data_IF_935825133201
#
_entry.id   IF_935825133201
#
_cell.length_a   1.000
_cell.length_b   1.000
_cell.length_c   1.000
_cell.angle_alpha   90.00
_cell.angle_beta   90.00
_cell.angle_gamma   90.00
#
_symmetry.space_group_name_H-M   'P 1'
#
loop_
_entity.id
_entity.type
_entity.pdbx_description
1 polymer ?
#
# COMPACT_ATOMS: atom_id res chain seq x y z
N UNK A 1 -24.41 13.36 20.88
CA UNK A 1 -23.92 12.17 20.85
C UNK A 1 -22.59 11.75 21.10
N UNK A 2 -21.77 12.34 20.16
CA UNK A 2 -20.48 12.38 20.47
C UNK A 2 -19.18 12.00 21.33
N UNK A 3 -19.60 12.79 22.67
CA UNK A 3 -19.07 12.55 23.21
C UNK A 3 -19.06 11.63 24.20
N UNK A 4 -20.52 10.71 24.51
CA UNK A 4 -20.83 9.42 25.03
C UNK A 4 -19.46 8.52 24.40
N UNK A 5 -19.61 8.80 22.70
CA UNK A 5 -18.89 7.42 21.83
C UNK A 5 -16.92 7.94 22.08
N UNK A 6 -16.68 8.86 22.55
CA UNK A 6 -15.33 9.71 22.34
C UNK A 6 -14.90 8.76 24.11
N UNK A 7 -15.79 9.08 25.22
CA UNK A 7 -15.21 8.20 26.72
C UNK A 7 -15.89 6.71 26.35
N UNK A 8 -16.74 5.92 25.70
CA UNK A 8 -16.63 4.48 24.94
C UNK A 8 -15.32 4.37 24.68
N UNK A 9 -14.81 5.11 23.80
CA UNK A 9 -13.37 4.74 22.61
C UNK A 9 -12.17 4.72 23.71
N UNK A 10 -11.98 5.58 25.15
CA UNK A 10 -10.84 5.64 25.87
C UNK A 10 -10.77 4.17 26.57
N UNK A 11 -11.76 3.80 27.27
CA UNK A 11 -12.18 2.69 27.75
C UNK A 11 -11.89 1.17 26.78
N UNK A 12 -12.61 1.35 25.37
CA UNK A 12 -12.03 0.72 24.55
C UNK A 12 -10.42 0.05 24.13
N UNK A 13 -10.06 1.28 23.67
CA UNK A 13 -8.77 1.58 23.13
C UNK A 13 -7.81 1.31 24.27
N UNK A 14 -7.72 1.26 25.61
CA UNK A 14 -6.74 1.31 26.50
C UNK A 14 -7.35 0.58 27.82
N UNK A 15 -7.81 -0.80 27.33
CA UNK A 15 -8.06 -1.53 28.54
C UNK A 15 -7.65 -2.17 30.15
N UNK A 16 -8.14 -2.38 31.26
CA UNK A 16 -7.71 -2.51 31.95
C UNK A 16 -7.63 -1.65 33.05
N UNK A 17 -7.54 -1.65 34.29
CA UNK A 17 -6.94 -1.47 35.46
C UNK A 17 -6.08 -0.34 36.39
N UNK A 18 -4.95 -1.13 35.45
CA UNK A 18 -3.36 -1.33 35.85
C UNK A 18 -3.09 0.23 36.26
N UNK A 19 -2.50 0.77 36.73
CA UNK A 19 -1.09 2.42 36.82
C UNK A 19 -1.08 2.08 35.36
N UNK A 20 -0.35 1.35 34.51
CA UNK A 20 -0.06 1.63 33.35
C UNK A 20 -1.26 2.19 32.26
N UNK A 21 -2.49 1.11 32.46
CA UNK A 21 -3.74 1.35 31.50
C UNK A 21 -4.60 2.82 32.22
N UNK A 22 -4.61 3.27 33.15
CA UNK A 22 -4.95 4.18 33.52
C UNK A 22 -3.80 5.88 33.03
N UNK A 23 -2.51 5.65 33.00
CA UNK A 23 -1.92 6.57 32.51
C UNK A 23 -2.41 6.64 31.34
N UNK A 24 -2.02 5.63 30.57
CA UNK A 24 -2.10 5.71 28.98
C UNK A 24 -3.75 6.09 28.98
N UNK A 25 -5.49 5.83 29.28
CA UNK A 25 -6.07 6.56 29.43
C UNK A 25 -6.08 8.03 29.18
N UNK A 26 -5.25 8.20 30.38
CA UNK A 26 -5.49 9.65 30.45
C UNK A 26 -4.71 10.81 29.57
N UNK A 27 -3.39 9.73 29.11
CA UNK A 27 -2.88 10.22 27.70
C UNK A 27 -3.61 10.34 26.75
N UNK A 28 -4.60 9.37 26.56
CA UNK A 28 -5.74 9.80 25.48
C UNK A 28 -6.31 10.25 25.54
N UNK A 29 -6.95 10.93 26.57
CA UNK A 29 -8.05 11.68 27.21
C UNK A 29 -7.15 13.11 26.80
N UNK A 30 -5.91 13.49 26.89
CA UNK A 30 -5.17 14.74 27.20
C UNK A 30 -4.77 15.08 25.08
N UNK A 31 -5.06 13.25 24.54
CA UNK A 31 -4.32 14.09 23.39
C UNK A 31 -5.90 14.39 22.39
N UNK A 32 -7.04 13.78 23.09
CA UNK A 32 -8.10 13.60 21.96
C UNK A 32 -8.61 15.51 22.82
N UNK A 33 -8.58 15.81 23.72
CA UNK A 33 -8.93 17.71 24.27
C UNK A 33 -7.41 18.17 23.54
N UNK A 34 -6.35 17.79 23.07
CA UNK A 34 -5.60 18.94 22.69
C UNK A 34 -6.05 18.97 20.92
N UNK A 35 -6.68 18.09 20.22
CA UNK A 35 -6.39 18.03 19.09
C UNK A 35 -8.18 17.65 18.88
N UNK A 36 -9.15 18.33 19.64
CA UNK A 36 -10.39 17.96 19.58
C UNK A 36 -11.03 18.94 18.23
N UNK A 37 -10.22 20.25 17.76
CA UNK A 37 -11.00 20.51 16.31
C UNK A 37 -10.70 19.71 15.56
N UNK A 38 -9.25 19.22 15.29
CA UNK A 38 -9.15 18.19 13.97
C UNK A 38 -10.02 16.91 14.32
N UNK A 39 -10.00 16.22 15.29
CA UNK A 39 -11.10 15.20 16.11
C UNK A 39 -12.27 15.32 15.47
N UNK A 40 -13.29 16.18 15.93
CA UNK A 40 -14.25 17.23 15.77
C UNK A 40 -14.32 17.13 13.97
N UNK A 41 -13.56 17.53 13.17
CA UNK A 41 -13.64 17.31 11.68
C UNK A 41 -13.60 16.29 11.22
N UNK A 42 -12.49 15.49 11.47
CA UNK A 42 -12.41 14.00 11.41
C UNK A 42 -13.49 13.22 11.36
N UNK A 43 -14.11 13.32 12.47
CA UNK A 43 -15.60 12.84 12.77
C UNK A 43 -16.64 13.25 11.89
N UNK A 44 -16.66 14.14 11.70
CA UNK A 44 -18.10 15.17 11.21
C UNK A 44 -17.97 14.16 9.45
N UNK A 45 -16.46 14.31 8.94
CA UNK A 45 -15.72 13.36 7.10
C UNK A 45 -16.16 11.75 7.59
N UNK A 46 -15.86 11.51 8.56
CA UNK A 46 -15.95 10.00 9.07
C UNK A 46 -17.68 9.77 8.20
N UNK A 47 -18.78 10.58 9.64
CA UNK A 47 -20.26 10.57 9.76
C UNK A 47 -20.45 10.88 8.08
N UNK A 48 -20.02 11.93 7.09
CA UNK A 48 -20.51 12.08 6.31
C UNK A 48 -20.41 11.10 4.92
N UNK A 49 -18.98 10.11 4.92
CA UNK A 49 -18.68 9.35 3.72
C UNK A 49 -19.17 8.09 4.60
N UNK A 50 -19.50 7.12 5.74
CA UNK A 50 -19.57 6.13 6.14
C UNK A 50 -20.83 5.77 6.67
N UNK A 51 -21.91 7.36 7.21
CA UNK A 51 -22.88 7.18 7.98
C UNK A 51 -23.16 6.74 9.45
N UNK A 52 -23.79 7.02 10.14
CA UNK A 52 -23.62 6.29 11.71
C UNK A 52 -23.46 4.73 11.06
N UNK A 53 -24.33 4.04 10.92
CA UNK A 53 -24.28 2.22 10.83
C UNK A 53 -22.46 1.99 10.13
N UNK A 54 -22.20 2.82 9.32
CA UNK A 54 -20.47 2.74 8.49
C UNK A 54 -19.66 2.70 9.49
N UNK A 55 -19.93 3.96 10.43
CA UNK A 55 -18.87 3.87 11.61
C UNK A 55 -19.18 2.86 12.96
N UNK A 56 -20.17 2.59 13.15
CA UNK A 56 -20.47 1.38 13.91
C UNK A 56 -20.02 0.13 13.59
N UNK A 57 -20.07 -0.03 11.97
CA UNK A 57 -19.27 -1.11 11.77
C UNK A 57 -17.91 -1.61 11.73
N UNK A 58 -16.56 0.23 11.48
CA UNK A 58 -16.08 0.45 11.60
C UNK A 58 -15.17 0.09 12.24
N UNK A 59 -16.11 0.33 13.69
CA UNK A 59 -15.64 0.41 15.46
C UNK A 59 -14.33 1.45 15.40
N UNK A 60 -14.12 0.99 17.38
CA UNK A 60 -13.94 2.75 17.86
C UNK A 60 -12.10 2.44 17.24
N UNK A 61 -11.46 1.74 16.71
CA UNK A 61 -10.30 1.67 16.57
C UNK A 61 -9.48 2.64 15.69
N UNK A 62 -10.52 3.49 14.90
CA UNK A 62 -9.75 4.78 14.09
C UNK A 62 -10.17 6.20 15.15
N UNK A 63 -10.13 6.10 15.82
CA UNK A 63 -10.13 7.50 17.06
C UNK A 63 -8.88 7.12 17.51
N UNK A 64 -8.15 5.86 17.70
CA UNK A 64 -6.70 5.22 17.90
C UNK A 64 -6.23 6.42 17.47
N UNK A 65 -5.63 6.56 16.03
CA UNK A 65 -5.22 7.22 15.34
C UNK A 65 -4.89 8.77 15.72
N UNK A 66 -5.77 9.34 16.97
CA UNK A 66 -5.45 10.42 17.58
C UNK A 66 -3.86 10.15 18.65
N UNK A 67 -3.84 9.33 19.32
CA UNK A 67 -2.78 8.72 20.04
C UNK A 67 -1.56 8.08 19.61
N UNK A 68 -1.94 6.63 18.85
CA UNK A 68 -0.91 5.65 18.27
C UNK A 68 -0.62 6.62 17.03
N UNK A 69 0.75 6.02 17.02
CA UNK A 69 1.60 6.04 15.66
C UNK A 69 0.84 5.23 14.09
N UNK A 70 0.71 6.01 12.81
CA UNK A 70 -0.34 5.59 11.89
C UNK A 70 0.81 5.67 10.71
N UNK A 71 0.92 4.94 10.11
CA UNK A 71 1.84 4.44 8.77
C UNK A 71 3.67 5.05 9.03
N UNK A 72 3.63 6.30 9.21
CA UNK A 72 4.76 7.03 9.36
C UNK A 72 4.78 7.06 10.94
N UNK A 73 5.85 6.80 11.44
CA UNK A 73 6.59 7.56 13.01
C UNK A 73 6.70 9.25 12.98
N UNK A 74 6.65 9.89 11.90
CA UNK A 74 6.62 10.75 11.50
C UNK A 74 5.40 12.02 11.80
N UNK A 75 4.25 11.14 11.52
CA UNK A 75 2.86 11.75 11.12
C UNK A 75 2.60 12.28 12.57
N UNK A 76 2.01 13.59 12.66
CA UNK A 76 0.88 14.15 13.74
C UNK A 76 -0.13 13.50 13.56
N UNK A 77 -1.21 13.91 14.59
CA UNK A 77 -2.23 13.24 14.55
C UNK A 77 -2.99 14.19 13.95
N UNK A 78 -3.18 15.29 13.67
CA UNK A 78 -3.94 15.68 12.28
C UNK A 78 -3.88 15.49 11.04
N UNK A 79 -2.06 15.21 10.88
CA UNK A 79 -2.10 14.41 9.52
C UNK A 79 -2.40 13.26 9.74
N UNK A 80 -2.48 12.12 10.77
CA UNK A 80 -3.03 10.73 10.56
C UNK A 80 -4.09 10.64 10.45
N UNK A 81 -4.97 11.83 10.77
CA UNK A 81 -6.85 11.73 10.65
C UNK A 81 -7.20 12.09 9.29
N UNK A 82 -6.31 13.08 8.97
CA UNK A 82 -6.57 13.48 7.16
C UNK A 82 -6.66 12.12 6.39
N UNK A 83 -5.20 11.55 6.51
CA UNK A 83 -5.25 10.48 5.51
C UNK A 83 -6.13 9.31 5.65
N UNK A 84 -6.57 9.14 7.40
CA UNK A 84 -7.71 8.15 7.36
C UNK A 84 -9.10 8.53 7.06
N UNK A 85 -9.41 10.24 7.05
CA UNK A 85 -10.64 10.54 6.52
C UNK A 85 -10.43 10.39 4.83
N UNK A 86 -9.50 11.08 4.11
CA UNK A 86 -9.67 10.87 2.97
C UNK A 86 -9.43 9.62 2.29
N UNK A 87 -9.10 8.41 2.63
CA UNK A 87 -8.71 6.93 2.84
C UNK A 87 -10.91 7.20 2.36
N UNK A 88 -11.72 6.70 3.35
CA UNK A 88 -12.36 6.46 3.73
C UNK A 88 -13.68 7.17 2.58
N UNK A 89 -13.54 8.31 2.48
CA UNK A 89 -13.68 9.34 1.72
C UNK A 89 -13.79 8.84 0.45
N UNK A 90 -12.43 8.76 -0.05
CA UNK A 90 -12.40 8.10 -1.47
C UNK A 90 -12.71 6.43 -1.75
N UNK A 91 -12.94 5.73 -0.66
CA UNK A 91 -13.57 4.54 -0.60
C UNK A 91 -15.26 4.46 -1.00
N UNK A 92 -15.60 5.14 0.15
CA UNK A 92 -17.23 5.36 0.02
C UNK A 92 -17.87 6.18 -1.41
N UNK A 93 -16.99 6.96 -1.89
CA UNK A 93 -17.25 7.91 -2.71
C UNK A 93 -17.28 7.31 -4.39
N UNK A 94 -15.93 6.82 -4.37
CA UNK A 94 -15.20 6.22 -5.71
C UNK A 94 -14.94 4.99 -6.04
N UNK A 95 -15.00 4.01 -4.82
CA UNK A 95 -14.37 3.10 -4.90
C UNK A 95 -15.16 1.82 -3.79
N UNK A 96 -16.87 2.02 -3.83
CA UNK A 96 -17.15 1.49 -3.22
C UNK A 96 -17.12 -0.24 -2.36
N UNK A 97 -16.59 -0.82 -4.02
CA UNK A 97 -16.56 -2.07 -3.89
C UNK A 97 -15.33 -2.68 -3.31
N UNK A 98 -14.20 -1.52 -2.64
CA UNK A 98 -13.49 -2.17 -1.66
C UNK A 98 -13.30 -1.42 -0.60
N UNK A 99 -14.50 -0.67 -0.03
CA UNK A 99 -14.91 -0.95 1.04
C UNK A 99 -15.35 -1.64 2.33
N UNK A 100 -14.49 -2.46 2.56
CA UNK A 100 -14.26 -2.93 4.22
C UNK A 100 -14.63 -1.76 5.48
N UNK A 101 -15.09 -2.52 6.14
CA UNK A 101 -15.52 -1.93 7.17
C UNK A 101 -15.09 -2.98 8.50
N UNK A 102 -15.64 -4.26 8.37
CA UNK A 102 -15.52 -4.50 9.27
C UNK A 102 -14.34 -5.99 9.19
N UNK A 103 -13.67 -6.11 10.60
CA UNK A 103 -11.97 -6.68 10.44
C UNK A 103 -12.55 -8.17 10.06
N UNK A 104 -13.75 -8.87 9.84
CA UNK A 104 -14.22 -10.38 9.32
C UNK A 104 -14.11 -9.89 7.91
N UNK A 105 -14.60 -8.86 7.36
CA UNK A 105 -14.60 -8.75 5.38
C UNK A 105 -13.41 -9.22 5.00
N UNK A 106 -13.73 -9.35 3.75
CA UNK A 106 -12.58 -9.93 2.73
C UNK A 106 -13.19 -9.96 1.40
N UNK A 107 -11.96 -9.47 0.20
CA UNK A 107 -12.98 -9.59 -0.81
C UNK A 107 -11.56 -10.43 -1.61
N UNK A 108 -12.16 -11.36 -2.30
CA UNK A 108 -10.72 -12.46 -2.86
C UNK A 108 -10.56 -11.57 -4.49
N UNK A 109 -10.05 -11.17 -4.63
CA UNK A 109 -9.11 -10.29 -6.09
C UNK A 109 -9.04 -11.40 -7.25
N UNK A 110 -8.47 -12.51 -6.64
CA UNK A 110 -7.45 -13.69 -7.43
C UNK A 110 -7.58 -14.65 -7.07
N UNK A 111 -8.19 -15.56 -7.83
CA UNK A 111 -7.55 -16.76 -7.70
C UNK A 111 -6.14 -17.05 -8.34
N UNK A 112 -5.21 -17.82 -7.91
CA UNK A 112 -4.04 -18.37 -8.91
C UNK A 112 -4.45 -19.55 -8.41
N UNK A 113 -4.73 -20.50 -8.35
CA UNK A 113 -4.63 -21.81 -8.71
C UNK A 113 -4.29 -22.81 -9.28
N UNK A 114 -4.07 -21.91 -10.36
CA UNK A 114 -3.77 -22.79 -11.88
C UNK A 114 -2.06 -22.06 -11.92
N UNK A 115 -1.63 -21.30 -10.97
CA UNK A 115 -0.15 -21.34 -10.94
C UNK A 115 0.51 -22.14 -9.92
N UNK A 116 -0.58 -22.00 -8.70
CA UNK A 116 0.18 -22.80 -7.33
C UNK A 116 -1.11 -22.91 -6.77
N UNK A 117 -1.27 -24.49 -6.36
CA UNK A 117 -2.88 -24.86 -6.14
C UNK A 117 -2.94 -23.83 -4.03
N UNK A 118 -4.25 -23.94 -4.14
CA UNK A 118 -4.72 -22.85 -2.69
C UNK A 118 -4.15 -21.58 -2.59
N UNK A 119 -3.29 -20.94 -3.90
CA UNK A 119 -3.26 -19.49 -3.84
C UNK A 119 -4.01 -18.63 -4.25
N UNK A 120 -4.22 -17.43 -3.77
CA UNK A 120 -5.56 -16.62 -3.98
C UNK A 120 -4.67 -14.96 -3.59
N UNK A 121 -4.90 -14.01 -4.17
CA UNK A 121 -5.05 -12.85 -3.65
C UNK A 121 -6.13 -11.94 -3.20
N UNK A 122 -5.96 -11.66 -2.30
CA UNK A 122 -7.42 -11.40 -0.92
C UNK A 122 -6.92 -9.70 -0.35
N UNK A 123 -7.93 -9.14 -0.38
CA UNK A 123 -8.33 -7.53 0.05
C UNK A 123 -8.99 -7.71 1.63
N UNK A 124 -8.32 -7.30 2.80
CA UNK A 124 -9.10 -7.58 3.61
C UNK A 124 -8.67 -6.08 5.14
N UNK A 125 -8.90 -6.36 6.13
CA UNK A 125 -8.56 -5.48 6.93
C UNK A 125 -8.36 -5.76 8.35
N UNK A 126 -7.27 -6.78 9.18
CA UNK A 126 -7.26 -7.25 9.66
C UNK A 126 -6.13 -5.96 11.02
N UNK A 127 -6.57 -6.79 12.28
CA UNK A 127 -6.39 -5.92 13.44
C UNK A 127 -5.08 -5.98 13.56
N UNK A 128 -4.22 -6.87 13.36
CA UNK A 128 -2.77 -6.52 13.50
C UNK A 128 -2.03 -5.80 12.32
N UNK A 129 -2.88 -5.14 11.23
CA UNK A 129 -2.32 -3.76 10.56
C UNK A 129 -2.77 -2.80 10.58
N UNK A 130 -3.98 -2.56 11.53
CA UNK A 130 -4.74 -1.02 12.11
C UNK A 130 -3.60 0.08 12.00
N UNK A 131 -2.32 0.53 11.92
CA UNK A 131 -1.58 1.07 12.46
C UNK A 131 -0.38 1.29 11.07
N UNK A 132 -0.78 0.22 10.51
CA UNK A 132 0.33 0.27 8.71
C UNK A 132 -0.47 0.43 7.91
N UNK A 133 -2.02 0.78 7.29
CA UNK A 133 -2.74 0.64 6.54
C UNK A 133 -4.24 0.68 6.67
N UNK A 134 -5.62 0.96 5.94
CA UNK A 134 -6.61 0.92 6.42
C UNK A 134 -6.86 -0.63 5.06
N UNK A 135 -6.02 -0.99 4.31
CA UNK A 135 -5.89 -1.87 3.26
C UNK A 135 -5.02 -2.89 3.08
N UNK A 136 -5.40 -4.19 3.49
CA UNK A 136 -4.65 -5.13 3.37
C UNK A 136 -4.50 -5.76 2.42
N UNK A 137 -3.50 -5.99 1.20
CA UNK A 137 -3.82 -7.22 -0.22
C UNK A 137 -2.48 -8.42 0.43
N UNK A 138 -2.90 -9.11 0.30
CA UNK A 138 -2.31 -10.47 0.79
C UNK A 138 -2.42 -11.47 -0.18
N UNK A 139 -0.98 -12.09 -0.25
CA UNK A 139 -1.18 -13.46 -0.91
C UNK A 139 -1.45 -14.70 0.08
N UNK A 140 -2.65 -15.46 0.26
CA UNK A 140 -2.81 -17.11 1.14
C UNK A 140 -1.86 -18.36 -0.19
N UNK A 141 -1.57 -19.05 0.84
CA UNK A 141 -1.69 -20.36 -0.09
C UNK A 141 -2.75 -21.21 1.10
N UNK A 142 -3.74 -21.42 0.54
CA UNK A 142 -4.52 -22.08 1.95
C UNK A 142 -4.98 -20.94 3.27
N UNK A 143 -5.18 -21.32 4.17
CA UNK A 143 -5.28 -20.65 5.44
C UNK A 143 -3.59 -19.79 5.84
N UNK A 144 -2.65 -20.33 4.95
CA UNK A 144 -1.32 -19.36 5.21
C UNK A 144 -0.87 -18.15 4.66
N UNK A 145 -1.43 -16.99 5.52
CA UNK A 145 -0.84 -15.67 4.95
C UNK A 145 1.05 -15.91 4.44
N UNK A 146 1.17 -15.60 2.98
CA UNK A 146 2.29 -15.83 2.85
C UNK A 146 3.22 -14.57 2.47
N UNK A 147 2.37 -13.58 2.31
CA UNK A 147 2.76 -12.37 2.33
C UNK A 147 1.76 -11.26 2.68
N UNK A 148 2.03 -10.25 3.03
CA UNK A 148 1.34 -8.72 3.23
C UNK A 148 1.78 -7.29 2.73
N UNK A 149 0.82 -6.80 2.01
CA UNK A 149 0.99 -5.25 1.68
C UNK A 149 -0.13 -4.28 2.42
N UNK A 150 0.64 -3.33 3.36
CA UNK A 150 -0.91 -2.61 4.25
C UNK A 150 -0.93 -1.37 2.91
N UNK A 151 -2.12 -0.88 2.75
CA UNK A 151 -1.87 0.56 2.44
C UNK A 151 -2.61 1.30 3.14
N UNK A 152 -2.89 2.29 2.69
CA UNK A 152 -4.08 3.54 2.88
C UNK A 152 -3.91 4.29 1.23
N UNK A 153 -5.19 4.70 1.15
CA UNK A 153 -5.32 5.82 -0.17
C UNK A 153 -5.37 7.25 0.59
N UNK A 154 -4.78 8.12 -0.09
CA UNK A 154 -5.29 9.42 0.26
C UNK A 154 -5.54 10.84 -0.74
N UNK A 155 -6.32 11.42 -0.77
CA UNK A 155 -6.52 12.95 -2.09
C UNK A 155 -5.95 13.92 -1.23
N UNK A 156 -4.65 14.52 -2.06
CA UNK A 156 -4.54 15.50 -1.12
C UNK A 156 -4.49 16.99 -2.88
N UNK A 157 -5.27 17.93 -2.69
CA UNK A 157 -4.99 18.71 -3.69
C UNK A 157 -5.45 17.91 -5.43
N UNK A 158 -6.77 17.55 -4.98
CA UNK A 158 -7.12 16.51 -6.39
C UNK A 158 -6.03 15.49 -6.79
N UNK A 159 -4.67 15.41 -5.95
CA UNK A 159 -4.06 14.38 -6.46
C UNK A 159 -3.94 12.91 -5.83
N UNK A 160 -4.72 12.09 -6.40
CA UNK A 160 -4.68 10.53 -5.43
C UNK A 160 -3.14 9.67 -5.44
N UNK A 161 -2.98 9.45 -4.21
CA UNK A 161 -1.50 9.21 -3.87
C UNK A 161 -1.71 7.66 -2.57
N UNK A 162 -1.13 6.78 -2.76
CA UNK A 162 -1.41 5.50 -2.26
C UNK A 162 -0.04 5.56 -1.42
N UNK A 163 -0.44 5.20 0.02
CA UNK A 163 0.59 4.55 1.21
C UNK A 163 0.79 3.43 1.63
N UNK A 164 1.90 2.85 1.23
CA UNK A 164 2.25 1.50 1.58
C UNK A 164 2.96 1.62 3.08
N UNK A 165 2.27 0.96 4.48
CA UNK A 165 3.01 0.92 5.82
C UNK A 165 3.38 0.31 6.23
N UNK A 166 3.49 -1.02 5.56
CA UNK A 166 3.96 -2.06 5.64
C UNK A 166 4.10 -3.21 4.24
N UNK A 167 5.04 -3.79 4.79
CA UNK A 167 5.16 -4.93 3.97
C UNK A 167 5.85 -6.68 5.06
N UNK A 168 5.00 -7.28 4.41
CA UNK A 168 5.47 -8.78 5.82
C UNK A 168 5.50 -9.53 5.26
N UNK A 169 6.25 -10.61 5.40
CA UNK A 169 5.95 -12.24 5.17
C UNK A 169 5.23 -13.03 6.01
N UNK A 170 5.31 -14.32 6.18
CA UNK A 170 4.82 -15.68 6.89
C UNK A 170 5.71 -14.93 8.36
N UNK A 171 3.94 -15.39 8.78
CA UNK A 171 4.16 -14.94 10.39
C UNK A 171 5.23 -16.00 11.24
N UNK A 172 5.59 -15.15 12.55
CA UNK A 172 6.24 -15.81 13.58
C UNK A 172 5.43 -16.39 13.88
N UNK A 173 5.58 -18.64 13.69
CA UNK A 173 4.76 -19.61 14.13
C UNK A 173 5.29 -20.37 13.03
N UNK A 174 5.77 -20.10 11.53
CA UNK A 174 6.10 -21.56 10.96
C UNK A 174 7.71 -20.89 11.58
N UNK A 175 9.03 -21.99 11.69
CA UNK A 175 10.17 -22.23 11.31
C UNK A 175 10.53 -21.46 9.93
N UNK A 176 11.89 -20.85 10.28
CA UNK A 176 12.68 -20.05 9.02
C UNK A 176 12.43 -21.26 8.08
N UNK A 177 12.93 -22.32 8.26
CA UNK A 177 13.59 -23.35 7.00
C UNK A 177 12.04 -23.97 6.61
N UNK A 178 11.17 -23.79 6.77
CA UNK A 178 9.55 -24.29 6.40
C UNK A 178 9.18 -23.02 5.76
N UNK A 179 9.43 -22.12 6.19
CA UNK A 179 9.23 -20.32 5.48
C UNK A 179 9.63 -20.40 4.35
N UNK A 180 11.12 -20.47 4.02
CA UNK A 180 12.15 -20.49 2.77
C UNK A 180 11.60 -21.35 1.67
N UNK A 181 11.11 -22.75 2.28
CA UNK A 181 11.12 -23.84 1.33
C UNK A 181 9.54 -23.26 0.89
N UNK A 182 8.77 -22.42 1.57
CA UNK A 182 7.51 -22.26 0.67
C UNK A 182 7.85 -21.16 0.00
N UNK A 183 8.78 -20.02 0.40
CA UNK A 183 9.22 -19.08 -0.48
C UNK A 183 9.47 -19.31 -1.88
N UNK A 184 10.86 -20.45 -1.78
CA UNK A 184 11.14 -21.00 -2.99
C UNK A 184 10.34 -21.84 -4.22
N UNK A 185 9.71 -22.67 -3.22
CA UNK A 185 8.47 -23.16 -3.99
C UNK A 185 7.65 -22.19 -4.86
N UNK A 186 7.07 -21.01 -4.35
CA UNK A 186 6.10 -20.00 -4.94
C UNK A 186 6.86 -19.13 -6.10
N UNK A 187 8.61 -18.88 -5.95
CA UNK A 187 9.13 -18.51 -6.23
C UNK A 187 9.31 -19.12 -7.69
N UNK A 188 9.23 -20.36 -7.61
CA UNK A 188 9.23 -21.46 -9.04
C UNK A 188 7.90 -21.61 -9.69
N UNK A 189 7.11 -21.68 -8.77
CA UNK A 189 5.57 -21.38 -9.23
C UNK A 189 5.21 -20.16 -10.17
N UNK A 190 5.84 -18.84 -9.28
CA UNK A 190 5.88 -17.86 -10.04
C UNK A 190 6.95 -17.30 -10.81
N UNK A 191 7.04 -18.09 -11.84
CA UNK A 191 8.05 -18.21 -13.13
C UNK A 191 9.46 -17.49 -12.33
N UNK A 192 9.80 -16.93 -11.32
CA UNK A 192 10.91 -16.70 -10.51
C UNK A 192 10.71 -15.61 -9.70
N UNK A 193 9.39 -15.11 -9.89
CA UNK A 193 8.81 -13.89 -8.97
C UNK A 193 8.43 -14.23 -7.56
N UNK A 194 9.42 -13.36 -7.00
CA UNK A 194 9.11 -13.23 -5.54
C UNK A 194 7.70 -13.21 -4.85
N UNK A 195 7.09 -13.47 -4.10
CA UNK A 195 5.64 -13.38 -3.70
C UNK A 195 5.63 -12.16 -3.45
N UNK A 196 6.44 -11.22 -2.10
CA UNK A 196 5.93 -10.04 -2.16
C UNK A 196 6.13 -9.29 -3.72
N UNK A 197 7.28 -9.13 -4.41
CA UNK A 197 7.20 -8.29 -5.35
C UNK A 197 5.84 -9.07 -6.34
N UNK A 198 5.46 -10.19 -6.70
CA UNK A 198 4.08 -10.38 -6.99
C UNK A 198 3.11 -9.43 -6.44
N UNK A 199 3.10 -8.95 -4.64
CA UNK A 199 2.01 -8.33 -4.54
C UNK A 199 2.27 -6.90 -5.01
N UNK A 200 3.73 -6.42 -5.30
CA UNK A 200 3.51 -5.54 -5.15
C UNK A 200 3.58 -4.75 -6.36
N UNK A 201 3.54 -5.88 -7.54
CA UNK A 201 3.18 -5.44 -9.17
C UNK A 201 1.54 -5.83 -9.49
N UNK A 202 1.07 -6.34 -8.54
CA UNK A 202 -1.07 -6.35 -8.19
C UNK A 202 -1.17 -4.90 -7.62
N UNK A 203 -0.75 -4.67 -6.63
CA UNK A 203 -0.56 -3.33 -5.99
C UNK A 203 -0.40 -2.46 -6.80
N UNK A 204 0.53 -2.04 -7.82
CA UNK A 204 0.53 -1.01 -8.50
C UNK A 204 -0.34 -1.51 -9.73
N UNK A 205 -0.93 -2.34 -9.84
CA UNK A 205 -1.95 -2.39 -11.21
C UNK A 205 -3.71 -1.80 -10.42
N UNK A 206 -3.71 -2.36 -9.38
CA UNK A 206 -4.90 -1.55 -8.34
C UNK A 206 -4.53 -0.07 -8.18
N UNK A 207 -3.54 0.13 -7.87
CA UNK A 207 -3.01 1.83 -7.63
C UNK A 207 -3.62 2.53 -9.44
N UNK A 208 -3.06 1.73 -10.49
CA UNK A 208 -3.25 2.36 -11.62
C UNK A 208 -5.15 2.91 -12.11
N UNK A 209 -5.75 1.16 -11.81
CA UNK A 209 -7.58 1.21 -11.74
C UNK A 209 -7.98 2.49 -10.91
N UNK A 210 -7.25 2.45 -9.77
CA UNK A 210 -7.96 3.91 -9.20
C UNK A 210 -7.41 5.01 -9.36
N UNK A 211 -6.76 5.42 -10.66
CA UNK A 211 -6.29 5.81 -11.03
C UNK A 211 -5.47 7.39 -9.68
N UNK A 212 -4.17 6.63 -9.16
CA UNK A 212 -3.30 6.91 -7.88
C UNK A 212 -1.89 7.15 -9.29
N UNK A 213 -2.29 8.80 -8.57
CA UNK A 213 -1.04 9.40 -9.44
C UNK A 213 0.19 9.14 -8.72
N UNK A 214 0.66 8.87 -7.49
CA UNK A 214 2.16 8.73 -6.38
C UNK A 214 1.76 7.75 -5.77
N UNK A 215 2.60 6.34 -5.54
CA UNK A 215 2.97 5.69 -4.87
C UNK A 215 4.10 5.83 -3.86
N UNK A 216 3.92 5.89 -2.60
CA UNK A 216 4.71 6.19 -1.45
C UNK A 216 4.62 4.58 -0.90
N UNK A 217 6.09 4.11 -0.50
CA UNK A 217 6.22 3.36 0.39
C UNK A 217 6.98 3.88 1.62
N UNK A 218 6.51 3.19 2.93
CA UNK A 218 7.94 3.94 4.08
C UNK A 218 8.95 3.69 4.21
N UNK A 219 10.13 3.92 4.57
CA UNK A 219 11.03 3.98 4.87
C UNK A 219 11.06 2.86 5.97
N UNK A 220 11.96 2.79 6.60
CA UNK A 220 12.53 1.75 7.60
C UNK A 220 12.77 2.36 8.98
N UNK A 221 13.62 3.75 8.69
CA UNK A 221 13.76 4.20 9.83
C UNK A 221 12.02 5.24 10.16
N UNK A 222 11.16 5.13 9.56
CA UNK A 222 9.93 6.04 9.37
C UNK A 222 8.56 4.94 9.93
N UNK A 223 9.20 3.71 9.97
CA UNK A 223 8.11 2.88 10.36
C UNK A 223 7.30 3.13 11.58
N UNK A 224 6.01 2.98 11.86
CA UNK A 224 5.15 3.27 12.68
C UNK A 224 6.01 2.80 14.20
N UNK A 225 6.61 1.30 14.04
CA UNK A 225 6.87 0.66 15.34
C UNK A 225 7.98 1.31 15.76
N UNK A 226 9.13 1.94 15.07
CA UNK A 226 10.00 2.96 15.75
C UNK A 226 9.31 4.49 16.22
N UNK A 227 8.20 4.44 16.81
CA UNK A 227 7.81 5.56 17.44
C UNK A 227 7.88 5.44 18.75
N UNK A 228 8.26 6.12 19.84
CA UNK A 228 8.25 6.00 21.07
C UNK A 228 6.74 5.41 21.73
N UNK A 229 6.04 5.75 21.24
CA UNK A 229 4.47 5.04 21.80
C UNK A 229 4.73 3.92 22.03
N UNK A 230 5.74 2.80 21.41
CA UNK A 230 6.21 1.36 21.77
C UNK A 230 7.17 1.20 22.77
N UNK A 231 7.85 2.48 22.98
CA UNK A 231 8.93 2.11 24.17
C UNK A 231 9.89 2.11 23.10
N UNK A 232 11.23 2.17 23.78
CA UNK A 232 12.52 2.23 23.22
C UNK A 232 12.81 0.57 22.89
N UNK A 233 12.93 -0.36 23.75
CA UNK A 233 13.13 -1.63 23.76
C UNK A 233 12.49 -2.31 22.13
N UNK A 234 11.70 -2.14 22.03
CA UNK A 234 10.66 -2.56 21.02
C UNK A 234 11.18 -2.60 19.63
N UNK A 235 11.48 -1.53 19.62
CA UNK A 235 12.42 -1.17 17.60
C UNK A 235 13.59 -1.35 17.24
N UNK A 236 13.92 -2.70 18.22
CA UNK A 236 14.97 -3.50 17.61
C UNK A 236 15.18 -4.65 17.30
N UNK A 237 13.91 -5.40 17.51
CA UNK A 237 13.51 -6.39 16.93
C UNK A 237 12.90 -6.46 15.71
N UNK A 238 13.58 -6.06 14.60
CA UNK A 238 13.01 -6.17 13.36
C UNK A 238 13.54 -6.67 12.23
N UNK A 239 13.08 -7.64 11.73
CA UNK A 239 14.07 -8.66 11.07
C UNK A 239 14.32 -8.79 9.40
N UNK A 240 12.68 -7.15 8.76
CA UNK A 240 12.87 -7.07 7.66
C UNK A 240 13.67 -5.63 7.75
N UNK A 241 14.34 -5.25 6.37
CA UNK A 241 14.59 -3.86 6.02
C UNK A 241 13.95 -3.76 5.37
N UNK A 242 12.84 -2.46 5.43
CA UNK A 242 11.83 -1.99 4.48
C UNK A 242 12.76 -1.38 3.34
N UNK A 243 13.39 -0.66 3.29
CA UNK A 243 14.51 0.26 2.22
C UNK A 243 15.01 -0.96 1.05
N UNK A 244 16.02 -1.85 1.51
CA UNK A 244 16.31 -3.05 0.90
C UNK A 244 15.39 -3.67 -0.22
N UNK A 245 13.82 -4.16 0.59
CA UNK A 245 12.62 -4.35 -0.32
C UNK A 245 12.52 -3.25 -1.48
N UNK A 246 12.00 -2.43 -0.80
CA UNK A 246 11.41 -0.59 -1.71
C UNK A 246 12.55 -1.02 -3.21
N UNK A 247 13.65 -1.03 -2.60
CA UNK A 247 15.15 -0.80 -3.43
C UNK A 247 15.10 -1.62 -4.59
N UNK A 248 15.00 -3.23 -4.21
CA UNK A 248 14.71 -4.19 -4.99
C UNK A 248 13.98 -4.43 -5.80
N UNK A 249 12.70 -3.67 -5.77
CA UNK A 249 11.41 -3.51 -6.55
C UNK A 249 11.27 -1.83 -7.09
N UNK A 250 12.64 -1.62 -7.04
CA UNK A 250 13.01 -0.45 -8.26
C UNK A 250 12.76 0.98 -7.51
N UNK A 251 12.53 1.11 -6.25
CA UNK A 251 11.76 2.41 -5.21
C UNK A 251 13.07 2.96 -5.80
N UNK A 252 12.79 4.29 -5.16
CA UNK A 252 13.60 5.29 -5.07
C UNK A 252 13.47 6.36 -3.96
N UNK A 253 14.07 7.49 -3.74
CA UNK A 253 14.37 8.35 -2.86
C UNK A 253 13.15 9.11 -3.05
N UNK A 254 11.95 9.56 -2.53
CA UNK A 254 10.73 10.54 -2.72
C UNK A 254 11.29 11.98 -2.07
N UNK A 255 10.25 13.15 -2.46
CA UNK A 255 10.38 14.10 -1.94
C UNK A 255 9.70 14.65 -0.70
N UNK A 256 9.46 13.28 -0.14
CA UNK A 256 8.39 13.04 1.47
C UNK A 256 10.03 12.19 2.01
N UNK A 257 10.82 12.57 2.95
CA UNK A 257 11.81 12.08 3.70
C UNK A 257 11.00 10.96 4.48
N UNK A 258 10.13 11.10 4.72
CA UNK A 258 9.53 9.82 5.27
C UNK A 258 9.55 8.15 4.49
N UNK A 259 9.20 8.45 3.01
CA UNK A 259 8.77 7.61 2.11
C UNK A 259 10.14 7.49 1.20
N UNK A 260 9.90 5.78 0.32
CA UNK A 260 10.53 6.11 -1.24
C UNK A 260 9.04 6.34 -1.63
N UNK A 261 9.43 6.26 -3.27
CA UNK A 261 8.60 6.75 -4.57
C UNK A 261 9.19 5.14 -5.27
N UNK A 262 7.88 4.33 -5.66
CA UNK A 262 7.72 3.34 -6.24
C UNK A 262 7.00 3.84 -7.54
N UNK A 263 7.52 3.55 -8.78
CA UNK A 263 7.21 3.97 -10.17
C UNK A 263 5.68 2.91 -10.14
N UNK A 264 5.23 3.42 -10.98
CA UNK A 264 3.14 2.97 -11.18
C UNK A 264 3.83 1.70 -12.54
N UNK A 265 4.89 2.46 -14.01
CA UNK A 265 4.33 1.50 -14.97
C UNK A 265 4.93 0.47 -14.64
N UNK A 266 4.38 -0.65 -15.00
CA UNK A 266 4.58 -2.08 -14.80
C UNK A 266 6.33 -2.02 -15.50
N UNK A 267 7.13 -2.71 -14.57
CA UNK A 267 8.73 -3.27 -14.93
C UNK A 267 9.09 -3.69 -16.19
N UNK A 268 8.86 -3.57 -17.22
CA UNK A 268 9.45 -4.15 -18.30
C UNK A 268 10.87 -3.95 -18.96
N UNK A 269 11.73 -5.29 -18.64
CA UNK A 269 12.69 -5.19 -19.01
C UNK A 269 12.86 -5.56 -20.48
N UNK A 270 13.69 -4.67 -21.49
CA UNK A 270 13.77 -5.30 -23.03
C UNK A 270 14.21 -6.58 -23.10
N UNK A 271 13.66 -7.75 -24.14
CA UNK A 271 13.94 -8.64 -24.26
C UNK A 271 15.60 -9.25 -24.68
N UNK A 272 15.74 -8.62 -25.17
CA UNK A 272 17.45 -8.04 -25.19
C UNK A 272 18.74 -7.85 -23.88
N UNK A 273 17.80 -7.21 -23.06
CA UNK A 273 18.60 -7.23 -21.75
C UNK A 273 18.50 -8.58 -20.83
N UNK A 274 17.48 -9.37 -21.07
CA UNK A 274 17.31 -10.99 -20.70
C UNK A 274 18.22 -11.58 -21.39
N UNK A 275 19.24 -12.58 -20.60
CA UNK A 275 19.80 -13.61 -20.97
C UNK A 275 19.37 -14.92 -21.76
N UNK A 276 19.45 -15.28 -22.99
CA UNK A 276 19.04 -15.87 -23.88
C UNK A 276 18.14 -17.30 -22.93
N UNK A 277 19.12 -17.89 -21.90
CA UNK A 277 18.67 -18.93 -21.45
C UNK A 277 17.62 -18.56 -20.46
N UNK A 278 17.12 -17.28 -20.22
CA UNK A 278 16.12 -16.87 -19.19
C UNK A 278 15.12 -16.27 -19.98
N UNK A 279 14.60 -16.21 -21.32
CA UNK A 279 14.04 -15.18 -21.59
C UNK A 279 12.29 -15.81 -22.24
N UNK A 280 12.11 -17.70 -21.77
CA UNK A 280 11.32 -18.21 -21.71
C UNK A 280 10.53 -18.34 -20.46
N UNK A 281 11.43 -18.33 -19.12
CA UNK A 281 10.93 -17.83 -17.93
C UNK A 281 10.35 -16.47 -17.64
N UNK A 282 11.27 -15.74 -18.00
CA UNK A 282 10.64 -14.46 -18.11
C UNK A 282 9.07 -13.79 -18.79
N UNK A 283 9.17 -14.60 -20.32
CA UNK A 283 8.04 -14.52 -21.05
C UNK A 283 6.64 -15.16 -20.10
N UNK A 284 7.15 -16.24 -19.56
CA UNK A 284 6.27 -17.09 -18.89
C UNK A 284 5.37 -16.01 -17.54
N UNK A 285 6.38 -15.60 -17.12
CA UNK A 285 6.29 -14.69 -15.96
C UNK A 285 5.36 -12.91 -16.18
N UNK A 286 5.78 -12.75 -17.44
CA UNK A 286 4.21 -11.94 -18.25
C UNK A 286 3.55 -11.95 -18.51
N UNK A 287 3.15 -13.32 -18.83
CA UNK A 287 2.01 -13.53 -19.00
C UNK A 287 0.80 -13.84 -17.73
N UNK A 288 1.93 -14.42 -16.63
CA UNK A 288 1.04 -14.44 -15.18
C UNK A 288 1.06 -13.65 -14.97
N UNK A 289 1.70 -12.53 -14.30
CA UNK A 289 1.29 -10.78 -14.41
C UNK A 289 0.03 -10.77 -15.14
N UNK A 290 -0.05 -10.61 -16.52
CA UNK A 290 -0.63 -9.86 -17.36
C UNK A 290 -2.16 -10.83 -17.00
N UNK A 291 -2.48 -12.03 -16.59
CA UNK A 291 -3.50 -13.02 -16.51
C UNK A 291 -4.26 -12.27 -14.61
N UNK A 292 -2.80 -11.60 -13.79
CA UNK A 292 -3.46 -11.60 -12.77
C UNK A 292 -4.07 -10.03 -12.68
N UNK A 293 -3.52 -9.12 -13.59
CA UNK A 293 -4.16 -7.97 -13.95
C UNK A 293 -5.36 -7.81 -14.21
N UNK A 294 -5.38 -8.57 -15.31
CA UNK A 294 -7.05 -8.97 -16.47
C UNK A 294 -8.03 -9.30 -14.91
N UNK A 295 -7.52 -10.34 -14.04
CA UNK A 295 -8.42 -11.00 -13.06
C UNK A 295 -8.46 -10.10 -12.01
N UNK A 296 -7.80 -8.61 -11.54
CA UNK A 296 -7.64 -8.10 -10.88
C UNK A 296 -8.86 -7.00 -11.14
N UNK A 297 -8.63 -6.74 -12.28
CA UNK A 297 -9.74 -6.02 -13.48
C UNK A 297 -11.31 -6.03 -13.09
N UNK A 298 -11.27 -7.88 -13.91
CA UNK A 298 -12.57 -8.21 -13.95
C UNK A 298 -13.09 -8.42 -12.04
N UNK A 299 -12.81 -7.98 -10.92
CA UNK A 299 -12.80 -8.16 -9.54
C UNK A 299 -13.64 -6.91 -9.38
N UNK A 300 -12.92 -5.81 -9.97
CA UNK A 300 -13.05 -4.52 -9.39
C UNK A 300 -14.00 -3.43 -10.86
N UNK A 301 -15.52 -3.98 -10.90
CA UNK A 301 -16.29 -3.40 -12.32
C UNK A 301 -16.76 -1.65 -11.65
N UNK A 302 -15.58 -1.21 -12.02
CA UNK A 302 -15.99 0.39 -12.10
C UNK A 302 -15.13 1.21 -12.50
N UNK A 303 -13.72 0.99 -13.27
CA UNK A 303 -12.65 1.96 -13.37
C UNK A 303 -12.46 1.85 -14.75
N UNK A 304 -13.36 2.44 -15.29
CA UNK A 304 -13.36 2.70 -17.12
C UNK A 304 -12.55 4.34 -17.48
N UNK A 305 -11.18 4.29 -16.78
CA UNK A 305 -10.82 5.42 -17.07
C UNK A 305 -9.20 4.88 -17.72
N UNK A 306 -9.32 5.02 -19.29
CA UNK A 306 -8.30 4.90 -20.30
C UNK A 306 -7.00 4.33 -19.95
N UNK A 307 -6.72 3.34 -19.52
CA UNK A 307 -5.53 2.67 -19.58
C UNK A 307 -5.53 2.65 -21.23
N UNK A 308 -4.64 3.66 -21.47
CA UNK A 308 -3.71 3.94 -22.97
C UNK A 308 -2.57 2.32 -22.74
N UNK A 309 -3.27 1.58 -23.22
CA UNK A 309 -2.06 0.39 -23.80
C UNK A 309 -2.28 0.81 -25.34
N UNK A 310 -1.92 2.06 -25.41
CA UNK A 310 -1.33 2.12 -27.12
C UNK A 310 0.47 2.15 -26.90
N UNK A 311 0.70 1.14 -27.37
CA UNK A 311 2.33 0.85 -28.00
C UNK A 311 1.75 1.44 -29.33
N UNK A 312 2.07 2.46 -30.04
CA UNK A 312 2.57 2.45 -30.96
C UNK A 312 3.19 2.18 -32.26
N UNK A 313 2.54 0.65 -32.46
CA UNK A 313 3.04 0.36 -33.74
C UNK A 313 2.74 1.28 -35.26
N UNK A 314 3.49 1.84 -35.92
CA UNK A 314 2.71 2.80 -36.73
C UNK A 314 4.03 3.58 -37.21
N UNK A 315 4.43 3.27 -38.83
CA UNK A 315 4.77 3.44 -39.95
C UNK A 315 5.85 5.02 -39.53
N UNK A 316 7.00 4.95 -40.14
CA UNK A 316 7.57 5.84 -40.97
C UNK A 316 6.95 6.57 -41.83
N UNK A 317 7.02 7.85 -41.10
CA UNK A 317 6.85 9.07 -42.60
C UNK A 317 7.99 9.85 -42.53
N UNK A 318 8.50 9.69 -43.72
CA UNK A 318 9.60 10.45 -44.37
C UNK A 318 8.94 11.74 -44.64
N UNK A 319 9.47 12.59 -44.25
CA UNK A 319 9.50 14.04 -44.71
C UNK A 319 10.82 15.05 -44.25
N UNK A 320 10.80 15.13 -45.78
CA UNK A 320 12.27 16.06 -47.15
C UNK A 320 12.71 17.03 -45.68
N UNK A 321 13.84 17.57 -45.59
CA UNK A 321 14.22 18.57 -44.99
C UNK A 321 15.62 19.09 -46.70
N UNK A 322 14.82 20.08 -46.95
CA UNK A 322 15.60 20.91 -48.12
C UNK A 322 16.02 22.47 -47.46
N UNK A 323 17.00 22.42 -47.41
CA UNK A 323 17.99 24.23 -47.56
C UNK A 323 17.68 25.61 -47.22
N UNK A 324 18.20 25.98 -46.14
CA UNK A 324 19.59 27.00 -46.79
C UNK A 324 19.98 27.72 -45.22
N UNK A 325 20.88 28.15 -44.90
CA UNK A 325 22.00 28.75 -45.19
C UNK A 325 23.23 28.59 -44.32
N UNK A 326 24.31 28.71 -44.98
CA UNK A 326 25.91 28.93 -44.09
C UNK A 326 26.60 30.35 -45.00
N UNK A 327 27.43 30.73 -44.25
CA UNK A 327 28.22 30.81 -43.39
C UNK A 327 29.09 31.07 -42.42
N UNK A 328 30.17 31.91 -42.25
CA UNK A 328 31.48 31.60 -42.91
C UNK A 328 32.07 30.99 -41.88
N UNK A 329 33.14 29.67 -42.43
CA UNK A 329 34.02 29.48 -41.70
C UNK A 329 35.62 30.94 -41.09
N UNK A 330 35.92 30.38 -39.95
CA UNK A 330 37.34 31.51 -39.27
C UNK A 330 38.04 30.10 -39.08
N UNK A 331 39.42 29.92 -40.41
CA UNK A 331 39.94 28.97 -39.45
C UNK A 331 41.21 29.64 -38.81
N UNK A 332 42.06 29.11 -37.89
CA UNK A 332 43.02 29.87 -37.07
C UNK A 332 44.04 28.91 -35.69
N UNK A 333 44.86 27.97 -36.06
CA UNK A 333 45.48 27.70 -35.55
C UNK A 333 45.91 27.75 -34.15
N UNK A 334 46.12 26.60 -33.43
CA UNK A 334 46.96 25.92 -32.55
C UNK A 334 46.67 24.78 -31.90
#
# INVERSE_FOLDING_TARGET
MMLGALVKSVFTLQPGYSLRALNNKYKLTREIVRQWPELNAFMQRMTAALGQQGLQRLGVDCIGVVQWPYLSKCWEAPQRMEVVASHFEVLAGQFPALLLLGRDESLTLCELASYSPGCRLVLDRPIWFKREGELVLNLFQGDLRVASLAFTLCRDQGVLSMFIGAVQGIHKGIDSETSLAIYRDLTKDFEGLRPRSLLLEALKCLARMLGVAHLYAVSDACRHHRHPYFGSDKAHDLAANYDVIWQENGATASNRDDFFTITLAPAQRAEQDIPAKKRAMYRRRQALLDDVFIRLQAALPGSSHNLGLQGKQGDAFAVSASAVDRPPVVDSLK
#
